data_IF_995364754123
#
_entry.id   IF_995364754123
#
_cell.length_a   1.000
_cell.length_b   1.000
_cell.length_c   1.000
_cell.angle_alpha   90.00
_cell.angle_beta   90.00
_cell.angle_gamma   90.00
#
_symmetry.space_group_name_H-M   'P 1'
#
loop_
_entity.id
_entity.type
_entity.pdbx_description
1 polymer ?
#
# COMPACT_ATOMS: atom_id res chain seq x y z
N UNK A 1 -2.54 -20.07 -4.36
CA UNK A 1 -1.14 -20.51 -4.30
C UNK A 1 -0.68 -18.87 -3.93
N UNK A 2 0.01 -18.16 -3.61
CA UNK A 2 0.65 -17.28 -3.81
C UNK A 2 1.98 -17.11 -3.99
N UNK A 3 2.84 -17.78 -4.41
CA UNK A 3 4.44 -18.08 -4.83
C UNK A 3 4.87 -18.78 -3.32
N UNK A 4 6.25 -18.58 -3.49
CA UNK A 4 7.04 -19.40 -2.16
C UNK A 4 8.15 -18.69 -2.49
N UNK A 5 9.51 -18.46 -1.81
CA UNK A 5 10.70 -18.24 -1.36
C UNK A 5 11.66 -18.49 -2.14
N UNK A 6 11.11 -20.00 -2.82
CA UNK A 6 11.60 -20.75 -3.17
C UNK A 6 11.74 -20.55 -5.09
N UNK A 7 10.89 -19.32 -5.09
CA UNK A 7 10.83 -18.99 -6.70
C UNK A 7 9.62 -19.34 -7.37
N UNK A 8 8.96 -20.14 -6.78
CA UNK A 8 7.93 -20.68 -7.40
C UNK A 8 6.85 -19.79 -7.54
N UNK A 9 5.86 -19.34 -8.87
CA UNK A 9 4.67 -18.40 -9.22
C UNK A 9 3.65 -18.53 -8.88
N UNK A 10 2.88 -17.29 -8.07
CA UNK A 10 1.99 -17.51 -8.01
C UNK A 10 0.60 -18.05 -8.91
N UNK A 11 -0.63 -19.03 -8.60
CA UNK A 11 -1.72 -18.93 -9.18
C UNK A 11 -2.10 -18.20 -9.92
N UNK A 12 -2.78 -18.39 -11.52
CA UNK A 12 -3.28 -17.30 -11.75
C UNK A 12 -4.64 -16.64 -10.98
N UNK A 13 -5.05 -15.74 -10.98
CA UNK A 13 -5.94 -14.76 -10.54
C UNK A 13 -7.44 -15.12 -10.24
N UNK A 14 -8.16 -16.33 -11.27
CA UNK A 14 -8.84 -16.60 -11.51
C UNK A 14 -8.89 -17.84 -10.38
N UNK A 15 -7.99 -18.61 -9.79
CA UNK A 15 -7.91 -19.26 -8.64
C UNK A 15 -7.15 -18.68 -7.45
N UNK A 16 -7.73 -17.23 -7.16
CA UNK A 16 -7.08 -17.12 -6.04
C UNK A 16 -8.28 -15.64 -5.40
N UNK A 17 -8.22 -15.80 -3.81
CA UNK A 17 -9.32 -14.87 -3.36
C UNK A 17 -8.41 -14.26 -2.39
N UNK A 18 -8.41 -12.87 -2.09
CA UNK A 18 -8.05 -11.94 -1.25
C UNK A 18 -9.07 -11.00 -0.36
N UNK A 19 -8.70 -10.90 0.94
CA UNK A 19 -9.56 -9.65 1.34
C UNK A 19 -8.32 -8.85 2.39
N UNK A 20 -8.86 -7.76 2.61
CA UNK A 20 -7.96 -6.58 3.79
C UNK A 20 -7.56 -7.55 5.23
N UNK A 21 -6.33 -7.26 5.63
CA UNK A 21 -5.83 -7.43 7.23
C UNK A 21 -6.33 -6.27 7.89
N UNK A 22 -6.50 -6.38 9.13
CA UNK A 22 -7.18 -5.93 10.34
C UNK A 22 -6.12 -4.47 10.23
N UNK A 23 -5.03 -4.93 9.91
CA UNK A 23 -3.84 -3.48 9.87
C UNK A 23 -3.94 -2.70 9.08
N UNK A 24 -4.61 -2.81 7.92
CA UNK A 24 -5.30 -1.83 6.48
C UNK A 24 -6.40 -1.35 6.86
N UNK A 25 -6.95 -1.86 7.99
CA UNK A 25 -7.87 -0.61 8.90
C UNK A 25 -7.80 1.01 9.31
N UNK A 26 -6.38 0.67 9.55
CA UNK A 26 -5.73 1.79 10.29
C UNK A 26 -5.10 2.48 9.08
N UNK A 27 -4.79 2.32 8.05
CA UNK A 27 -4.33 2.69 6.53
C UNK A 27 -5.43 3.88 6.09
N UNK A 28 -6.33 3.29 5.96
CA UNK A 28 -7.95 4.03 5.20
C UNK A 28 -9.02 4.25 6.23
N UNK A 29 -8.36 4.44 7.82
CA UNK A 29 -8.84 4.82 8.59
C UNK A 29 -9.76 6.21 8.61
N UNK A 30 -10.91 6.82 8.61
CA UNK A 30 -11.67 7.92 8.44
C UNK A 30 -11.78 8.39 7.00
N UNK A 31 -11.48 7.86 5.85
CA UNK A 31 -11.20 8.48 4.81
C UNK A 31 -12.29 9.26 4.10
N UNK A 32 -13.45 8.21 4.53
CA UNK A 32 -14.75 8.89 4.36
C UNK A 32 -15.56 10.77 4.99
N UNK A 33 -14.55 10.66 5.32
CA UNK A 33 -14.49 12.25 6.81
C UNK A 33 -13.83 13.15 6.02
N UNK A 34 -13.74 13.25 4.89
CA UNK A 34 -13.24 14.50 3.75
C UNK A 34 -11.49 15.09 4.70
N UNK A 35 -11.30 13.69 5.09
CA UNK A 35 -9.52 13.90 5.56
C UNK A 35 -8.19 13.93 4.73
N UNK A 36 -8.51 13.92 3.41
CA UNK A 36 -7.91 13.76 2.58
C UNK A 36 -8.53 14.12 1.39
N UNK A 37 -7.16 14.87 0.27
CA UNK A 37 -8.27 15.41 -1.16
C UNK A 37 -8.48 14.52 -1.86
N UNK A 38 -9.60 14.42 -2.59
CA UNK A 38 -9.88 13.07 -3.96
C UNK A 38 -9.54 14.03 -5.02
N UNK A 39 -8.66 13.26 -5.93
CA UNK A 39 -8.08 13.99 -7.55
C UNK A 39 -9.56 12.94 -8.49
N UNK A 40 -10.12 13.52 -9.58
CA UNK A 40 -10.06 12.76 -10.88
C UNK A 40 -9.65 11.51 -10.98
N UNK A 41 -10.06 10.19 -11.54
CA UNK A 41 -9.41 9.39 -11.90
C UNK A 41 -8.76 9.44 -13.54
N UNK A 42 -8.72 8.50 -14.16
CA UNK A 42 -7.72 8.82 -15.33
C UNK A 42 -8.79 9.50 -16.60
N UNK A 43 -10.06 8.87 -16.58
CA UNK A 43 -10.99 8.96 -17.45
C UNK A 43 -12.27 10.33 -16.58
N UNK A 44 -11.83 10.88 -15.53
CA UNK A 44 -13.03 11.61 -14.92
C UNK A 44 -14.00 10.96 -14.69
N UNK A 45 -14.24 9.90 -14.58
CA UNK A 45 -15.32 8.74 -14.34
C UNK A 45 -16.12 8.57 -12.92
N UNK A 46 -14.73 8.35 -12.10
CA UNK A 46 -14.85 8.74 -10.78
C UNK A 46 -13.44 9.36 -9.76
N UNK A 47 -13.45 9.50 -8.45
CA UNK A 47 -12.50 10.32 -7.96
C UNK A 47 -11.34 9.21 -7.02
N UNK A 48 -10.35 9.29 -6.76
CA UNK A 48 -9.30 8.16 -5.91
C UNK A 48 -8.80 9.59 -4.58
N UNK A 49 -8.10 8.82 -3.98
CA UNK A 49 -7.69 9.96 -3.07
C UNK A 49 -6.42 9.75 -3.36
N UNK A 50 -5.50 11.34 -3.07
CA UNK A 50 -4.52 11.49 -3.65
C UNK A 50 -3.65 10.81 -2.98
N UNK A 51 -4.00 11.01 -1.48
CA UNK A 51 -2.74 10.26 -0.27
C UNK A 51 -3.62 9.23 0.48
N UNK A 52 -3.23 8.78 1.30
CA UNK A 52 -4.27 7.36 2.44
C UNK A 52 -4.24 8.42 3.58
N UNK A 53 -4.81 8.58 4.66
CA UNK A 53 -5.27 9.22 5.54
C UNK A 53 -4.28 8.06 7.08
N UNK A 54 -3.57 6.91 6.58
CA UNK A 54 -2.53 6.30 7.13
C UNK A 54 -2.12 6.50 8.59
N UNK A 55 -2.90 6.07 9.70
CA UNK A 55 -2.50 6.43 11.24
C UNK A 55 -1.21 6.02 11.42
N UNK A 56 -0.85 4.81 10.67
CA UNK A 56 0.93 4.25 10.66
C UNK A 56 2.07 4.81 9.76
N UNK A 57 2.77 5.08 10.55
CA UNK A 57 3.94 5.19 9.37
C UNK A 57 4.46 4.05 8.55
N UNK A 58 3.24 3.90 7.66
CA UNK A 58 3.86 2.82 6.27
C UNK A 58 5.33 2.45 5.64
N UNK A 59 5.55 4.15 5.27
CA UNK A 59 6.62 4.27 4.92
C UNK A 59 7.99 3.32 5.61
N UNK A 60 8.61 3.42 6.77
CA UNK A 60 9.49 2.97 7.32
C UNK A 60 9.07 2.31 8.27
N UNK A 61 7.75 1.68 8.26
CA UNK A 61 7.45 0.06 9.03
C UNK A 61 7.65 -1.13 7.89
N UNK A 62 7.24 -0.92 6.46
CA UNK A 62 7.60 -1.77 5.20
C UNK A 62 8.73 -1.49 4.44
N UNK A 63 8.75 0.18 4.56
CA UNK A 63 9.94 0.19 3.38
C UNK A 63 9.57 0.40 1.81
N UNK A 64 10.38 1.04 0.92
CA UNK A 64 10.30 0.93 0.02
C UNK A 64 11.73 0.80 -0.92
N UNK A 65 11.28 0.16 -2.17
CA UNK A 65 12.19 -0.24 -3.19
C UNK A 65 11.96 0.11 -4.63
N UNK A 66 12.63 1.17 -4.97
CA UNK A 66 12.09 1.33 -6.81
C UNK A 66 13.34 2.10 -7.09
N UNK A 67 13.12 2.30 -8.43
CA UNK A 67 14.57 2.72 -9.78
C UNK A 67 13.72 3.70 -10.28
N UNK A 68 13.46 4.75 -10.43
CA UNK A 68 12.77 5.72 -11.67
C UNK A 68 13.96 6.34 -12.58
N UNK A 69 14.01 7.00 -13.27
CA UNK A 69 14.60 8.05 -14.75
C UNK A 69 15.94 8.80 -14.14
N UNK A 70 16.91 8.43 -14.10
CA UNK A 70 17.99 8.96 -12.90
C UNK A 70 18.05 8.70 -11.35
N UNK A 71 17.20 8.36 -11.11
CA UNK A 71 16.72 8.08 -9.25
C UNK A 71 16.81 6.78 -8.69
N UNK A 72 17.41 6.51 -7.83
CA UNK A 72 16.87 5.08 -7.18
C UNK A 72 16.94 5.28 -5.13
N UNK A 73 15.49 5.00 -4.83
CA UNK A 73 15.14 4.66 -3.22
C UNK A 73 15.77 3.20 -3.01
N UNK A 74 15.96 3.54 -1.53
CA UNK A 74 15.52 2.11 -1.17
C UNK A 74 15.53 2.59 0.26
N UNK A 75 14.64 2.21 1.16
CA UNK A 75 13.86 2.18 2.31
C UNK A 75 14.07 0.85 3.08
N UNK A 76 14.93 0.83 4.14
CA UNK A 76 14.29 -1.08 4.57
C UNK A 76 13.26 -0.67 5.91
N UNK A 77 12.54 -1.93 5.89
CA UNK A 77 11.65 -1.89 7.32
C UNK A 77 12.07 -1.91 8.16
N UNK A 78 11.19 -1.25 9.02
CA UNK A 78 11.66 -0.72 10.65
C UNK A 78 10.69 -1.55 11.25
N UNK A 79 11.27 -1.77 13.00
CA UNK A 79 9.98 -2.67 14.12
C UNK A 79 9.02 -1.32 14.20
N UNK A 80 7.80 -1.74 13.88
CA UNK A 80 6.25 -1.29 14.24
C UNK A 80 6.71 -0.39 16.01
N UNK A 81 7.06 -0.90 16.93
CA UNK A 81 7.22 -0.59 18.50
C UNK A 81 8.39 0.31 18.20
N UNK A 82 9.60 0.43 17.62
CA UNK A 82 10.60 1.55 17.50
C UNK A 82 10.33 2.76 17.50
N UNK A 83 9.43 2.98 15.97
CA UNK A 83 8.59 4.02 15.40
C UNK A 83 7.73 4.87 16.03
N UNK A 84 6.80 4.11 16.57
CA UNK A 84 5.80 4.58 17.33
C UNK A 84 5.81 4.82 19.05
#
# INVERSE_FOLDING_TARGET
>A
NFGSVDGDSPAAMRYTEVRMARITSEIIADIEKETVDFVPNYDGSTKEPSVLPAKIPNLLINGSSGIAVGMATNIPPHNIVEVL
#
